data_IF_483232564154
#
_entry.id   IF_483232564154
#
_cell.length_a   1.000
_cell.length_b   1.000
_cell.length_c   1.000
_cell.angle_alpha   90.00
_cell.angle_beta   90.00
_cell.angle_gamma   90.00
#
_symmetry.space_group_name_H-M   'P 1'
#
loop_
_entity.id
_entity.type
_entity.pdbx_description
1 polymer ?
#
# COMPACT_ATOMS: atom_id res chain seq x y z
N UNK A 1 21.08 -8.93 0.00
CA UNK A 1 21.10 -10.08 -0.89
C UNK A 1 19.52 -11.20 0.13
N UNK A 2 19.39 -11.01 0.47
CA UNK A 2 17.86 -11.97 0.85
C UNK A 2 16.90 -11.28 0.73
N UNK A 3 16.61 -10.12 0.62
CA UNK A 3 15.64 -9.41 0.01
C UNK A 3 15.33 -9.74 -1.49
N UNK A 4 16.46 -9.28 -1.98
CA UNK A 4 16.31 -9.54 -3.44
C UNK A 4 16.18 -10.94 -3.66
N UNK A 5 16.68 -11.47 -3.98
CA UNK A 5 16.55 -13.52 -3.95
C UNK A 5 15.27 -13.63 -3.80
N UNK A 6 14.71 -13.33 -2.30
CA UNK A 6 13.00 -13.59 -2.04
C UNK A 6 12.08 -12.48 -2.85
N UNK A 7 12.44 -11.50 -3.32
CA UNK A 7 11.55 -10.56 -4.46
C UNK A 7 11.55 -11.40 -5.70
N UNK A 8 12.76 -11.63 -6.19
CA UNK A 8 12.77 -12.93 -7.10
C UNK A 8 11.94 -14.02 -6.99
N UNK A 9 11.81 -14.69 -6.13
CA UNK A 9 11.08 -16.08 -6.19
C UNK A 9 9.91 -15.59 -6.23
N UNK A 10 9.31 -14.43 -5.42
CA UNK A 10 7.97 -14.41 -5.36
C UNK A 10 7.62 -13.58 -6.86
N UNK A 11 7.82 -13.46 -7.62
CA UNK A 11 8.05 -12.36 -8.83
C UNK A 11 8.06 -13.47 -9.63
N UNK A 12 8.36 -14.45 -9.96
CA UNK A 12 8.54 -15.74 -10.63
C UNK A 12 7.16 -16.39 -10.05
N UNK A 13 7.14 -17.14 -8.90
CA UNK A 13 6.32 -17.77 -8.35
C UNK A 13 4.89 -17.23 -9.25
N UNK A 14 4.27 -15.54 -8.78
CA UNK A 14 3.43 -15.39 -9.27
C UNK A 14 3.09 -14.84 -10.59
N UNK A 15 4.43 -14.91 -11.51
CA UNK A 15 4.32 -14.84 -12.95
C UNK A 15 3.95 -13.40 -13.25
N UNK A 16 4.78 -12.62 -12.15
CA UNK A 16 4.48 -10.74 -12.52
C UNK A 16 4.59 -10.39 -13.76
N UNK A 17 6.15 -11.08 -14.25
CA UNK A 17 6.62 -10.11 -15.47
C UNK A 17 6.20 -11.18 -16.95
N UNK A 18 4.68 -11.96 -17.26
CA UNK A 18 4.46 -12.57 -18.37
C UNK A 18 5.80 -12.83 -19.76
N UNK A 19 5.90 -11.42 -19.67
CA UNK A 19 7.24 -11.22 -21.14
C UNK A 19 8.69 -10.47 -20.60
N UNK A 20 9.99 -11.56 -20.65
CA UNK A 20 11.53 -11.13 -20.47
C UNK A 20 11.91 -10.72 -20.93
N UNK A 21 11.69 -9.99 -21.96
CA UNK A 21 12.33 -9.17 -23.15
C UNK A 21 13.42 -8.19 -22.44
N UNK A 22 13.45 -8.29 -20.71
CA UNK A 22 14.15 -7.26 -19.94
C UNK A 22 14.33 -8.26 -19.09
N UNK A 23 15.43 -8.50 -18.38
CA UNK A 23 16.22 -9.04 -17.13
C UNK A 23 15.61 -8.59 -16.11
N UNK A 24 14.69 -10.08 -15.61
CA UNK A 24 14.29 -10.03 -13.83
C UNK A 24 14.98 -9.08 -13.20
N UNK A 25 16.42 -9.04 -13.14
CA UNK A 25 17.12 -8.74 -12.34
C UNK A 25 16.87 -6.73 -12.26
N UNK A 26 16.94 -6.75 -13.17
CA UNK A 26 16.61 -4.79 -13.71
C UNK A 26 15.57 -4.44 -13.09
N UNK A 27 14.30 -5.58 -13.78
CA UNK A 27 13.36 -4.96 -13.26
C UNK A 27 13.12 -4.63 -12.17
N UNK A 28 13.78 -5.77 -11.25
CA UNK A 28 13.21 -5.39 -9.76
C UNK A 28 14.32 -4.50 -8.77
N UNK A 29 15.97 -4.23 -9.39
CA UNK A 29 16.44 -3.23 -8.89
C UNK A 29 15.73 -1.50 -9.15
N UNK A 30 15.02 -1.48 -10.62
CA UNK A 30 14.68 -0.32 -10.36
C UNK A 30 13.60 -0.56 -10.35
N UNK A 31 12.66 -0.99 -10.25
CA UNK A 31 11.18 -1.06 -9.37
C UNK A 31 11.54 -0.61 -7.52
N UNK A 32 12.68 -1.15 -7.06
CA UNK A 32 12.97 -0.73 -5.96
C UNK A 32 13.83 0.78 -5.84
N UNK A 33 14.62 0.67 -6.81
CA UNK A 33 15.39 2.46 -6.62
C UNK A 33 13.74 3.42 -6.86
N UNK A 34 13.02 2.64 -7.88
CA UNK A 34 12.07 3.98 -7.79
C UNK A 34 10.94 4.13 -6.15
N UNK A 35 11.00 2.64 -5.41
CA UNK A 35 10.22 2.39 -4.23
C UNK A 35 10.60 3.40 -3.31
N UNK A 36 12.66 3.53 -3.43
CA UNK A 36 13.49 4.26 -2.45
C UNK A 36 13.18 5.82 -2.56
N UNK A 37 12.64 6.23 -3.74
CA UNK A 37 12.34 7.90 -3.70
C UNK A 37 12.70 7.81 -4.87
N UNK A 38 13.65 7.84 -5.72
CA UNK A 38 14.29 8.17 -7.32
C UNK A 38 12.76 7.98 -8.23
N UNK A 39 12.94 9.24 -9.17
CA UNK A 39 11.98 9.26 -10.13
C UNK A 39 12.40 8.49 -11.57
N UNK A 40 11.42 7.80 -12.08
CA UNK A 40 10.83 7.01 -12.56
C UNK A 40 12.25 7.30 -14.04
N UNK A 41 12.31 8.55 -14.06
CA UNK A 41 12.98 9.08 -15.28
C UNK A 41 14.65 9.12 -14.77
N UNK A 42 14.62 9.52 -14.10
CA UNK A 42 16.20 9.16 -13.16
C UNK A 42 16.90 7.76 -12.57
N UNK A 43 15.81 6.82 -12.56
CA UNK A 43 15.97 5.47 -12.58
C UNK A 43 16.07 4.57 -13.85
N UNK A 44 15.28 5.40 -14.57
CA UNK A 44 15.87 4.89 -16.20
C UNK A 44 16.92 5.38 -16.98
N UNK A 45 17.17 6.47 -16.65
CA UNK A 45 18.24 7.28 -16.95
C UNK A 45 20.02 6.68 -15.95
N UNK A 46 19.61 6.15 -15.07
CA UNK A 46 20.95 6.00 -13.75
C UNK A 46 21.15 4.24 -14.36
N UNK A 47 20.11 3.06 -14.55
CA UNK A 47 20.55 1.76 -15.01
C UNK A 47 21.03 1.69 -16.98
N UNK A 48 20.20 2.94 -17.68
CA UNK A 48 20.32 3.02 -18.89
C UNK A 48 21.74 1.99 -19.65
N UNK A 49 22.90 1.96 -18.88
CA UNK A 49 23.87 1.52 -19.26
C UNK A 49 24.13 -0.30 -18.65
N UNK A 50 23.17 -0.49 -18.14
CA UNK A 50 22.77 -1.81 -17.87
C UNK A 50 21.44 -2.67 -18.89
N UNK A 51 20.87 -1.38 -19.27
CA UNK A 51 19.70 -2.57 -19.73
C UNK A 51 18.51 -0.82 -20.32
N UNK A 52 18.58 -0.60 -21.72
CA UNK A 52 17.61 0.21 -21.71
C UNK A 52 16.24 0.32 -21.81
N UNK A 53 15.48 1.15 -21.35
CA UNK A 53 13.73 1.24 -20.82
C UNK A 53 13.17 2.64 -20.29
N UNK A 54 12.17 2.69 -21.20
CA UNK A 54 11.60 4.08 -20.93
C UNK A 54 11.33 4.25 -18.96
N UNK A 55 10.78 5.37 -18.99
CA UNK A 55 10.07 5.52 -17.31
C UNK A 55 8.58 4.56 -17.39
N UNK A 56 7.98 4.93 -18.92
CA UNK A 56 6.94 4.63 -18.63
C UNK A 56 6.96 3.03 -18.70
N UNK A 57 7.61 1.89 -19.20
CA UNK A 57 7.75 0.87 -18.91
C UNK A 57 8.03 0.48 -17.44
N UNK A 58 8.92 1.28 -16.74
CA UNK A 58 9.28 1.05 -14.99
C UNK A 58 8.04 1.25 -14.74
N UNK A 59 6.96 2.39 -14.88
CA UNK A 59 5.68 2.72 -14.19
C UNK A 59 4.92 1.39 -14.60
N UNK A 60 4.57 0.75 -15.69
CA UNK A 60 4.22 -0.24 -15.77
C UNK A 60 4.44 -1.54 -14.68
N UNK A 61 6.09 -1.93 -14.79
CA UNK A 61 6.33 -2.94 -13.97
C UNK A 61 6.48 -2.42 -12.16
N UNK A 62 6.18 -1.40 -12.30
CA UNK A 62 5.94 -0.69 -10.30
C UNK A 62 4.33 -1.10 -10.41
N UNK A 63 3.73 -0.65 -11.17
CA UNK A 63 1.74 -0.84 -11.10
C UNK A 63 2.04 -2.53 -10.82
N UNK A 64 2.48 -3.41 -11.68
CA UNK A 64 2.27 -5.30 -11.96
C UNK A 64 2.76 -5.45 -10.24
N UNK A 65 3.60 -4.92 -9.45
CA UNK A 65 4.20 -5.18 -8.30
C UNK A 65 2.53 -5.42 -6.92
N UNK A 66 1.85 -4.80 -7.57
CA UNK A 66 0.53 -4.64 -7.03
C UNK A 66 0.04 -6.26 -6.65
N UNK A 67 0.26 -7.00 -7.58
CA UNK A 67 -0.12 -8.34 -7.54
C UNK A 67 0.77 -9.15 -6.26
N UNK A 68 1.71 -8.57 -6.09
CA UNK A 68 2.73 -9.38 -4.66
C UNK A 68 1.97 -9.12 -3.46
N UNK A 69 0.80 -8.20 -3.40
CA UNK A 69 0.11 -7.95 -2.51
C UNK A 69 -0.27 -9.03 -1.99
N UNK A 70 -0.62 -9.85 -0.76
CA UNK A 70 -0.90 -10.67 -0.17
C UNK A 70 -0.79 -10.43 1.14
N UNK A 71 -1.57 -11.36 1.63
CA UNK A 71 -1.66 -11.78 3.55
C UNK A 71 -2.26 -12.72 4.10
N UNK A 72 -1.69 -13.32 5.00
CA UNK A 72 -2.07 -14.31 5.29
C UNK A 72 -3.05 -14.49 6.32
N UNK A 73 -4.28 -15.22 6.03
CA UNK A 73 -5.14 -15.52 7.38
C UNK A 73 -4.76 -15.60 8.23
N UNK A 74 -5.15 -15.47 9.76
CA UNK A 74 -4.31 -15.79 10.86
C UNK A 74 -5.34 -14.73 12.11
N UNK A 75 -5.05 -15.55 13.13
CA UNK A 75 -5.57 -14.27 14.98
C UNK A 75 -4.82 -13.06 14.31
N UNK A 76 -5.57 -12.17 14.75
CA UNK A 76 -5.19 -10.39 14.88
C UNK A 76 -5.19 -9.76 16.41
N UNK A 77 -5.08 -9.84 16.74
CA UNK A 77 -5.47 -9.09 18.17
C UNK A 77 -6.37 -7.35 18.05
N UNK A 78 -5.16 -6.64 17.16
CA UNK A 78 -5.68 -5.70 17.01
C UNK A 78 -5.25 -4.94 15.34
N UNK A 79 -5.96 -3.91 14.85
CA UNK A 79 -6.02 -3.40 13.72
C UNK A 79 -6.60 -2.48 14.00
N UNK A 80 -5.48 -1.18 13.82
CA UNK A 80 -5.47 0.38 13.38
C UNK A 80 -5.82 0.64 11.77
N UNK A 81 -6.91 1.60 12.02
CA UNK A 81 -7.94 1.96 10.81
C UNK A 81 -7.82 3.23 11.00
N UNK A 82 -7.39 3.99 9.66
CA UNK A 82 -7.19 5.61 9.65
C UNK A 82 -7.50 5.92 8.12
N UNK A 83 -7.29 6.91 8.22
CA UNK A 83 -7.04 7.47 6.41
C UNK A 83 -6.22 8.99 6.60
N UNK A 84 -5.88 8.53 5.28
CA UNK A 84 -4.89 10.22 4.94
C UNK A 84 -5.70 11.01 3.40
N UNK A 85 -5.42 11.91 3.87
CA UNK A 85 -5.99 12.86 2.55
C UNK A 85 -4.83 12.54 1.06
N UNK A 86 -4.76 12.89 0.18
CA UNK A 86 -3.90 12.83 -1.04
C UNK A 86 -4.84 13.53 -2.31
N UNK A 87 -3.67 14.31 -3.01
CA UNK A 87 -4.40 15.08 -4.00
C UNK A 87 -4.15 14.37 -5.20
N UNK A 88 -5.31 13.87 -6.18
CA UNK A 88 -5.53 13.32 -7.41
C UNK A 88 -6.19 14.31 -8.40
N UNK A 89 -4.82 14.82 -9.65
CA UNK A 89 -5.45 16.15 -10.44
C UNK A 89 -5.31 16.98 -9.08
N UNK A 90 -6.65 17.87 -9.23
CA UNK A 90 -6.62 18.97 -8.00
C UNK A 90 -7.75 18.72 -7.45
N UNK A 91 -7.95 17.17 -7.35
CA UNK A 91 -9.32 17.15 -6.26
C UNK A 91 -8.37 16.56 -5.25
N UNK A 92 -9.21 16.75 -3.91
CA UNK A 92 -8.94 15.76 -2.70
C UNK A 92 -9.53 14.57 -2.61
N UNK A 93 -9.11 13.53 -2.13
CA UNK A 93 -9.20 12.22 -2.00
C UNK A 93 -8.68 11.33 -1.01
N UNK A 94 -8.96 10.65 -0.35
CA UNK A 94 -9.23 9.94 0.82
C UNK A 94 -8.34 7.91 0.77
N UNK A 95 -7.33 8.21 1.36
CA UNK A 95 -6.35 6.91 1.39
C UNK A 95 -6.74 6.16 2.64
N UNK A 96 -7.81 4.98 2.85
CA UNK A 96 -7.69 4.40 3.66
C UNK A 96 -6.64 2.94 4.30
N UNK A 97 -5.93 2.92 5.32
CA UNK A 97 -5.38 2.45 5.52
C UNK A 97 -5.47 1.62 6.58
N UNK A 98 -5.40 0.18 7.13
CA UNK A 98 -5.29 -1.27 7.60
C UNK A 98 -4.28 -1.35 8.66
N UNK A 99 -3.49 -1.23 9.25
CA UNK A 99 -2.32 -1.88 9.64
C UNK A 99 -2.59 -3.06 10.81
N UNK A 100 -2.20 -3.99 10.97
CA UNK A 100 -1.88 -5.47 11.95
C UNK A 100 -0.41 -4.52 13.14
N UNK A 101 -1.49 -4.18 14.54
CA UNK A 101 -0.25 -3.24 15.48
C UNK A 101 0.72 -4.54 16.00
N UNK A 102 0.53 -5.84 15.52
CA UNK A 102 1.73 -6.78 16.08
C UNK A 102 2.57 -6.65 14.88
N UNK A 103 2.40 -7.06 13.56
CA UNK A 103 3.40 -7.45 12.73
C UNK A 103 3.42 -5.99 11.69
N UNK A 104 2.98 -5.28 12.06
CA UNK A 104 3.40 -3.77 11.55
C UNK A 104 2.96 -4.08 9.79
N UNK A 105 2.37 -4.88 9.99
CA UNK A 105 1.66 -5.44 8.22
C UNK A 105 0.41 -4.50 7.80
N UNK A 106 0.76 -3.83 6.39
CA UNK A 106 -1.31 -3.33 6.11
C UNK A 106 -1.86 -4.64 5.24
N UNK A 107 -2.74 -4.43 5.98
CA UNK A 107 -3.75 -5.62 5.88
C UNK A 107 -5.05 -5.18 4.65
N UNK A 108 -4.78 -3.87 4.04
CA UNK A 108 -5.42 -3.41 3.47
C UNK A 108 -5.08 -1.75 2.87
N UNK A 109 -5.83 -1.37 1.49
CA UNK A 109 -5.57 -0.20 1.35
C UNK A 109 -7.05 0.29 0.08
N UNK A 110 -7.56 1.70 0.58
CA UNK A 110 -8.82 1.82 -0.39
C UNK A 110 -8.84 3.07 -0.52
N UNK A 111 -9.08 3.67 -1.76
CA UNK A 111 -9.11 4.75 -2.01
C UNK A 111 -10.75 5.18 -2.66
N UNK A 112 -11.24 6.44 -2.01
CA UNK A 112 -12.47 7.00 -1.94
C UNK A 112 -12.59 8.86 -2.21
N UNK A 113 -13.44 9.08 -2.35
CA UNK A 113 -13.76 10.86 -2.92
C UNK A 113 -14.24 11.49 -1.73
N UNK A 114 -14.70 10.14 -0.59
CA UNK A 114 -15.67 10.79 0.69
C UNK A 114 -15.81 9.71 1.61
N UNK A 115 -15.93 10.27 2.58
CA UNK A 115 -15.60 9.42 3.89
C UNK A 115 -17.07 9.03 4.49
N UNK A 116 -17.17 7.98 4.01
CA UNK A 116 -19.00 7.60 5.14
C UNK A 116 -18.63 6.50 5.08
N UNK A 117 -19.86 6.09 6.25
CA UNK A 117 -20.08 4.80 6.85
C UNK A 117 -20.68 3.90 6.16
N UNK A 118 -20.40 3.87 4.79
CA UNK A 118 -20.55 2.49 3.63
C UNK A 118 -19.00 2.14 3.23
N UNK A 119 -18.67 3.53 3.29
CA UNK A 119 -16.88 3.20 2.75
C UNK A 119 -16.21 2.40 3.94
N UNK A 120 -16.68 2.73 5.12
CA UNK A 120 -15.75 2.51 6.55
C UNK A 120 -16.35 0.63 6.08
N UNK A 121 -17.78 0.30 6.24
CA UNK A 121 -18.39 -0.99 6.29
C UNK A 121 -17.17 -1.94 4.91
N UNK A 122 -17.51 -1.13 3.97
CA UNK A 122 -16.56 -1.76 2.58
C UNK A 122 -15.27 -1.96 3.07
N UNK A 123 -14.47 -1.27 3.64
CA UNK A 123 -12.81 -0.85 4.04
C UNK A 123 -12.75 -2.48 5.14
N UNK A 124 -13.49 -2.26 6.07
CA UNK A 124 -13.38 -3.14 6.97
C UNK A 124 -13.99 -5.14 6.48
N UNK A 125 -14.34 -5.09 5.63
CA UNK A 125 -14.95 -5.63 5.03
C UNK A 125 -14.02 -6.66 3.86
N UNK A 126 -13.28 -5.80 3.68
CA UNK A 126 -12.33 -6.07 2.95
C UNK A 126 -11.08 -6.44 4.04
N UNK A 127 -10.80 -6.20 4.54
CA UNK A 127 -9.43 -6.90 5.77
C UNK A 127 -9.98 -7.87 6.37
N UNK A 128 -11.27 -8.24 6.81
CA UNK A 128 -11.95 -8.91 7.84
C UNK A 128 -11.65 -10.82 7.23
N UNK A 129 -11.43 -10.33 5.85
CA UNK A 129 -11.31 -11.91 4.89
C UNK A 129 -9.64 -12.94 5.48
N UNK A 130 -8.76 -11.61 5.73
CA UNK A 130 -7.80 -12.24 6.68
C UNK A 130 -7.71 -11.97 7.98
N UNK A 131 -8.39 -11.73 8.71
CA UNK A 131 -8.76 -12.72 9.91
C UNK A 131 -9.88 -13.47 10.53
N UNK A 132 -9.16 -14.49 10.92
CA UNK A 132 -9.91 -15.95 11.38
C UNK A 132 -11.02 -15.52 12.60
N UNK A 133 -10.42 -14.30 13.39
CA UNK A 133 -11.05 -13.38 14.43
C UNK A 133 -11.88 -12.78 14.33
N UNK A 134 -12.77 -12.18 15.08
CA UNK A 134 -13.19 -10.56 14.80
C UNK A 134 -12.31 -9.67 15.78
N UNK A 135 -11.45 -9.07 15.00
CA UNK A 135 -9.97 -8.20 15.81
C UNK A 135 -10.31 -7.02 16.56
N UNK A 136 -9.59 -6.73 17.87
CA UNK A 136 -9.91 -4.88 17.97
C UNK A 136 -9.47 -4.31 17.29
N UNK A 137 -11.04 -3.18 16.78
CA UNK A 137 -10.15 -2.64 15.65
C UNK A 137 -10.32 -1.02 16.28
N UNK A 138 -8.86 -0.09 16.44
CA UNK A 138 -8.66 0.60 16.91
C UNK A 138 -8.30 1.98 15.55
N UNK A 139 -9.56 3.00 15.67
CA UNK A 139 -9.70 3.97 15.10
C UNK A 139 -9.78 5.40 15.94
N UNK A 140 -9.71 6.24 14.62
CA UNK A 140 -10.05 7.94 14.89
C UNK A 140 -11.60 8.55 15.73
N UNK A 141 -11.50 9.28 16.45
CA UNK A 141 -12.87 9.70 16.41
C UNK A 141 -13.95 10.02 15.44
N UNK A 142 -13.60 9.83 14.23
CA UNK A 142 -14.58 10.40 13.24
C UNK A 142 -15.63 9.34 13.24
N UNK A 143 -16.86 10.39 12.31
CA UNK A 143 -18.32 9.29 12.90
C UNK A 143 -18.71 8.55 12.02
N UNK A 144 -18.25 7.96 11.53
CA UNK A 144 -18.44 7.15 9.64
C UNK A 144 -17.86 5.63 11.18
N UNK A 145 -16.85 5.70 11.75
CA UNK A 145 -16.45 4.52 12.17
C UNK A 145 -17.64 3.51 13.29
N UNK A 146 -18.20 4.72 14.26
CA UNK A 146 -19.39 4.05 15.28
C UNK A 146 -20.30 3.12 14.27
N UNK A 147 -21.06 3.37 13.73
CA UNK A 147 -21.79 2.88 12.88
C UNK A 147 -21.68 1.76 12.23
N UNK A 148 -20.18 1.87 11.37
CA UNK A 148 -19.76 0.65 10.96
C UNK A 148 -19.39 -0.36 11.32
N UNK A 149 -18.65 -0.28 12.34
CA UNK A 149 -18.17 -0.99 13.38
C UNK A 149 -19.17 -1.76 14.21
N UNK A 150 -19.84 -1.47 14.64
CA UNK A 150 -21.23 -1.69 15.48
C UNK A 150 -22.16 -2.76 14.42
N UNK A 151 -22.53 -2.36 13.11
CA UNK A 151 -23.08 -3.09 12.15
C UNK A 151 -22.38 -4.64 11.75
N UNK A 152 -20.99 -4.41 11.75
CA UNK A 152 -20.22 -5.70 11.60
C UNK A 152 -20.12 -6.01 12.70
N UNK A 153 -20.66 -5.74 13.95
CA UNK A 153 -20.22 -6.28 15.53
C UNK A 153 -18.92 -6.73 15.91
N UNK A 154 -18.17 -5.75 15.56
CA UNK A 154 -16.25 -5.92 16.45
C UNK A 154 -16.69 -4.51 17.57
N UNK A 155 -15.59 -5.42 18.17
CA UNK A 155 -15.39 -4.39 19.39
C UNK A 155 -14.31 -3.09 18.59
N UNK A 156 -14.38 -1.75 19.38
CA UNK A 156 -13.65 -0.79 18.70
C UNK A 156 -13.71 0.08 19.84
N UNK A 157 -12.16 0.60 19.74
CA UNK A 157 -11.97 1.76 20.25
C UNK A 157 -10.86 3.01 20.31
N UNK A 158 -11.58 4.42 20.72
CA UNK A 158 -10.83 5.66 19.82
C UNK A 158 -10.08 5.91 20.98
N UNK A 159 -8.31 5.80 20.14
CA UNK A 159 -7.67 6.16 20.87
C UNK A 159 -6.87 7.25 20.18
N UNK A 160 -6.49 8.16 20.82
CA UNK A 160 -5.71 9.50 20.39
C UNK A 160 -4.19 9.41 20.41
N UNK A 161 -3.66 8.58 21.27
CA UNK A 161 -2.30 8.37 21.44
C UNK A 161 -2.11 6.72 22.01
N UNK A 162 -1.31 5.85 21.19
CA UNK A 162 -0.99 4.23 21.55
C UNK A 162 -0.92 3.78 20.47
N UNK A 163 -1.03 2.42 19.79
CA UNK A 163 -1.09 1.08 19.46
C UNK A 163 -1.64 2.01 17.82
N UNK A 164 -2.34 3.04 17.35
CA UNK A 164 -2.21 3.75 16.44
C UNK A 164 -1.29 4.65 16.30
N UNK A 165 0.35 4.70 16.92
CA UNK A 165 0.70 4.92 16.24
C UNK A 165 1.74 4.72 15.05
N UNK A 166 1.10 2.90 15.04
CA UNK A 166 1.97 2.08 13.74
C UNK A 166 1.53 2.67 12.36
N UNK A 167 -0.27 3.21 12.20
CA UNK A 167 -0.57 3.60 11.28
C UNK A 167 -0.17 4.71 11.19
N UNK A 168 0.12 5.65 12.06
CA UNK A 168 0.78 7.07 11.55
C UNK A 168 1.99 7.31 11.42
N UNK A 169 2.80 6.31 11.89
CA UNK A 169 4.32 5.97 11.24
C UNK A 169 3.80 5.56 9.73
N UNK A 170 3.35 4.94 9.43
CA UNK A 170 2.94 4.16 8.17
C UNK A 170 2.90 4.99 6.92
N UNK A 171 1.73 6.06 7.79
CA UNK A 171 0.83 7.14 6.61
C UNK A 171 2.66 8.47 6.38
N UNK A 172 3.40 8.37 7.52
CA UNK A 172 4.33 9.44 7.45
C UNK A 172 5.71 9.04 6.77
N UNK A 173 5.66 7.68 6.19
CA UNK A 173 6.41 6.77 4.96
C UNK A 173 5.58 7.14 3.44
N UNK A 174 4.65 6.78 3.79
CA UNK A 174 3.67 7.39 2.54
C UNK A 174 3.93 8.77 2.36
N UNK A 175 3.52 10.05 3.23
CA UNK A 175 3.60 11.10 2.59
C UNK A 175 5.44 11.65 2.37
N UNK A 176 6.10 10.98 3.15
CA UNK A 176 6.98 11.51 2.71
C UNK A 176 7.54 11.07 1.11
N UNK A 177 6.93 9.58 0.57
CA UNK A 177 7.35 9.21 -0.79
C UNK A 177 5.96 10.08 -1.68
N UNK A 178 4.91 10.34 -1.61
CA UNK A 178 4.32 11.14 -2.18
C UNK A 178 4.40 12.67 -2.00
N UNK A 179 5.62 12.99 -1.35
CA UNK A 179 6.22 14.39 -1.70
C UNK A 179 6.88 14.35 -2.52
N UNK A 180 7.75 12.86 -2.88
CA UNK A 180 8.92 13.33 -4.00
C UNK A 180 8.49 13.49 -5.25
N UNK A 181 7.11 13.68 -5.69
CA UNK A 181 6.28 14.01 -6.96
C UNK A 181 5.45 14.79 -6.95
N UNK A 182 5.84 16.10 -5.62
CA UNK A 182 4.90 17.32 -5.24
C UNK A 182 3.33 17.06 -4.75
N UNK A 183 3.04 16.27 -4.23
CA UNK A 183 2.13 15.76 -3.27
C UNK A 183 0.94 15.44 -3.80
N UNK A 184 1.29 15.05 -5.29
CA UNK A 184 0.02 15.12 -6.51
C UNK A 184 0.17 14.01 -7.32
N UNK A 185 -0.84 12.97 -7.42
CA UNK A 185 -0.78 12.21 -8.43
C UNK A 185 -1.21 13.15 -10.03
N UNK A 186 -0.98 12.47 -10.97
CA UNK A 186 -1.63 13.30 -12.55
C UNK A 186 -2.74 13.22 -12.31
N UNK A 187 -3.14 14.26 -13.27
CA UNK A 187 -5.09 14.95 -13.00
C UNK A 187 -5.24 13.63 -14.10
N UNK A 188 -4.47 12.71 -14.88
CA UNK A 188 -5.11 11.26 -16.04
C UNK A 188 -5.00 10.09 -15.27
N UNK A 189 -4.71 10.52 -13.91
CA UNK A 189 -4.51 8.98 -13.06
C UNK A 189 -6.00 8.69 -12.65
N UNK A 190 -6.54 7.49 -13.09
CA UNK A 190 -7.71 7.15 -12.64
C UNK A 190 -7.73 6.67 -11.29
N UNK A 191 -8.85 6.68 -10.54
CA UNK A 191 -8.60 6.01 -9.00
C UNK A 191 -8.14 4.19 -8.51
N UNK A 192 -8.30 4.21 -10.01
CA UNK A 192 -7.94 2.38 -9.84
C UNK A 192 -6.54 2.55 -10.31
N UNK A 193 -5.58 3.27 -10.81
CA UNK A 193 -4.14 3.34 -11.03
C UNK A 193 -4.02 3.80 -9.83
N UNK A 194 -4.31 5.14 -9.14
CA UNK A 194 -3.59 5.76 -7.72
C UNK A 194 -3.88 4.09 -6.82
N UNK A 195 -4.91 3.67 -6.84
CA UNK A 195 -5.26 2.08 -5.70
C UNK A 195 -4.44 1.50 -6.06
N UNK A 196 -3.70 0.90 -7.11
CA UNK A 196 -2.83 0.08 -7.52
C UNK A 196 -1.60 0.73 -7.61
N UNK A 197 -1.01 1.59 -8.17
CA UNK A 197 0.34 2.34 -6.76
C UNK A 197 0.23 2.25 -5.54
N UNK A 198 -0.94 2.30 -4.74
CA UNK A 198 -0.74 2.49 -3.39
C UNK A 198 -0.69 0.70 -2.81
N UNK A 199 -0.76 -0.10 -3.88
CA UNK A 199 -1.28 -1.54 -3.09
C UNK A 199 0.34 -2.13 -3.64
N UNK A 200 1.26 -1.69 -4.51
CA UNK A 200 2.51 -1.62 -5.24
C UNK A 200 3.48 -1.48 -4.40
N UNK A 201 2.95 0.10 -3.61
CA UNK A 201 3.75 0.76 -2.58
C UNK A 201 3.43 -0.14 -1.18
N UNK A 202 2.52 -1.00 -0.75
CA UNK A 202 2.31 -1.78 0.38
C UNK A 202 2.91 -3.01 0.34
N UNK A 203 2.87 -3.23 -1.36
CA UNK A 203 3.05 -4.64 -1.21
C UNK A 203 5.04 -4.94 -0.80
N UNK A 204 5.78 -4.15 -1.57
CA UNK A 204 7.14 -3.72 -0.98
C UNK A 204 7.46 -3.42 0.34
N UNK A 205 6.54 -2.61 1.15
CA UNK A 205 6.53 -2.24 2.45
C UNK A 205 6.51 -3.83 3.34
N UNK A 206 5.12 -4.42 3.25
CA UNK A 206 4.97 -5.43 4.02
C UNK A 206 5.96 -6.74 3.43
N UNK A 207 6.84 -6.35 2.63
CA UNK A 207 7.64 -7.73 2.30
C UNK A 207 9.37 -7.13 2.96
N UNK A 208 9.28 -5.74 3.20
CA UNK A 208 10.60 -4.56 3.69
C UNK A 208 10.02 -5.36 5.47
N UNK A 209 9.05 -5.39 5.89
CA UNK A 209 8.67 -5.34 7.47
C UNK A 209 8.79 -6.95 7.91
N UNK A 210 8.57 -7.86 6.49
CA UNK A 210 8.31 -9.36 6.94
C UNK A 210 10.15 -9.74 6.78
N UNK A 211 10.96 -9.26 6.14
CA UNK A 211 12.21 -9.51 6.52
C UNK A 211 12.92 -8.98 7.80
N UNK A 212 12.65 -7.48 8.09
CA UNK A 212 12.94 -7.20 9.36
C UNK A 212 13.31 -7.47 10.76
#
# INVERSE_FOLDING_TARGET
MKMLNQLMELVREKNIFRWDRKKIEIKLIATILYYAGISLRKTSKFLKDFDNFSHEALRQWYHKFARLFTNSTKYRRCIAIDETKIKIGNEWWYVWAAIDVDTWEILGIMVTKWRTSIDAIKFVNRILIYCNNKPLIKVDRAPWYRWALQRLGLSYEHETFGERNAIEGWFNILKARVKRFWKRFPFNASKESVEGWLTAFVAIYNLEVRIS
#
